data_IF_720693726054
#
_entry.id   IF_720693726054
#
_cell.length_a   1.000
_cell.length_b   1.000
_cell.length_c   1.000
_cell.angle_alpha   90.00
_cell.angle_beta   90.00
_cell.angle_gamma   90.00
#
_symmetry.space_group_name_H-M   'P 1'
#
loop_
_entity.id
_entity.type
_entity.pdbx_description
1 polymer ?
#
# COMPACT_ATOMS: atom_id res chain seq x y z
N UNK A 1 28.73 -21.49 -55.74
CA UNK A 1 28.02 -20.00 -55.32
C UNK A 1 27.15 -20.63 -53.91
N UNK A 2 27.05 -19.72 -52.86
CA UNK A 2 25.63 -20.42 -51.70
C UNK A 2 25.49 -19.13 -51.23
N UNK A 3 25.72 -18.15 -52.03
CA UNK A 3 25.39 -16.44 -51.42
C UNK A 3 23.61 -16.26 -51.25
N UNK A 4 22.76 -17.23 -51.86
CA UNK A 4 21.51 -16.85 -51.05
C UNK A 4 20.84 -17.42 -50.04
N UNK A 5 21.44 -18.49 -49.99
CA UNK A 5 21.71 -18.89 -48.11
C UNK A 5 22.56 -18.30 -47.14
N UNK A 6 23.63 -17.12 -47.82
CA UNK A 6 24.24 -16.40 -46.18
C UNK A 6 22.82 -14.90 -46.58
N UNK A 7 22.00 -15.03 -47.68
CA UNK A 7 21.21 -13.84 -47.80
C UNK A 7 19.76 -14.42 -47.21
N UNK A 8 19.58 -15.08 -47.13
CA UNK A 8 18.67 -15.76 -46.09
C UNK A 8 19.06 -16.05 -44.52
N UNK A 9 19.76 -16.56 -44.39
CA UNK A 9 20.63 -15.90 -42.83
C UNK A 9 20.62 -15.11 -42.65
N UNK A 10 21.05 -13.95 -43.03
CA UNK A 10 21.02 -12.37 -42.33
C UNK A 10 19.79 -12.04 -42.40
N UNK A 11 18.77 -12.24 -43.40
CA UNK A 11 17.11 -11.74 -42.78
C UNK A 11 16.70 -12.58 -41.96
N UNK A 12 16.85 -13.99 -41.34
CA UNK A 12 16.26 -14.45 -40.37
C UNK A 12 17.03 -13.93 -38.94
N UNK A 13 18.50 -13.54 -39.01
CA UNK A 13 18.88 -13.09 -37.73
C UNK A 13 18.20 -11.24 -37.61
N UNK A 14 18.26 -10.76 -38.70
CA UNK A 14 18.15 -9.63 -38.72
C UNK A 14 16.18 -9.49 -37.98
N UNK A 15 15.64 -10.60 -38.38
CA UNK A 15 14.19 -10.69 -38.02
C UNK A 15 13.99 -11.13 -36.54
N UNK A 16 14.86 -12.21 -36.04
CA UNK A 16 15.08 -12.81 -34.77
C UNK A 16 15.52 -11.35 -33.82
N UNK A 17 16.42 -11.13 -33.91
CA UNK A 17 17.51 -9.99 -33.23
C UNK A 17 16.33 -8.52 -32.41
N UNK A 18 15.08 -8.01 -33.05
CA UNK A 18 14.65 -7.45 -32.36
C UNK A 18 13.44 -8.01 -31.52
N UNK A 19 13.06 -9.49 -31.21
CA UNK A 19 12.84 -10.43 -30.56
C UNK A 19 13.56 -10.88 -28.86
N UNK A 20 14.62 -11.15 -29.47
CA UNK A 20 15.23 -10.87 -28.31
C UNK A 20 16.11 -9.69 -27.83
N UNK A 21 15.83 -8.56 -28.12
CA UNK A 21 16.26 -7.37 -28.00
C UNK A 21 15.54 -5.72 -28.05
N UNK A 22 14.29 -6.59 -28.52
CA UNK A 22 12.95 -5.32 -29.03
C UNK A 22 12.28 -4.89 -27.48
N UNK A 23 11.23 -4.24 -27.75
CA UNK A 23 10.42 -3.30 -26.59
C UNK A 23 9.73 -4.44 -25.65
N UNK A 24 9.92 -5.97 -26.19
CA UNK A 24 9.02 -6.67 -24.92
C UNK A 24 10.45 -7.87 -24.69
N UNK A 25 12.02 -7.59 -25.07
CA UNK A 25 12.58 -8.56 -24.80
C UNK A 25 13.23 -8.86 -22.93
N UNK A 26 13.62 -9.30 -23.27
CA UNK A 26 14.02 -10.63 -21.80
C UNK A 26 14.79 -9.70 -20.59
N UNK A 27 15.77 -8.67 -21.59
CA UNK A 27 16.17 -7.08 -20.88
C UNK A 27 15.68 -6.66 -20.35
N UNK A 28 14.44 -5.81 -20.83
CA UNK A 28 12.89 -5.06 -20.31
C UNK A 28 12.75 -5.69 -19.60
N UNK A 29 12.10 -7.21 -19.48
CA UNK A 29 11.51 -7.62 -18.63
C UNK A 29 12.38 -7.79 -17.16
N UNK A 30 13.42 -8.06 -17.01
CA UNK A 30 14.83 -8.14 -15.90
C UNK A 30 14.89 -6.45 -15.27
N UNK A 31 14.09 -5.80 -15.80
CA UNK A 31 14.31 -4.06 -15.36
C UNK A 31 13.38 -3.50 -15.05
N UNK A 32 11.73 -4.10 -15.34
CA UNK A 32 10.51 -3.90 -14.97
C UNK A 32 10.64 -4.77 -13.51
N UNK A 33 10.67 -5.88 -14.04
CA UNK A 33 11.03 -6.41 -12.69
C UNK A 33 11.46 -6.55 -11.66
N UNK A 34 12.38 -5.92 -11.34
CA UNK A 34 13.57 -4.96 -10.34
C UNK A 34 12.72 -3.80 -10.34
N UNK A 35 12.21 -2.80 -10.73
CA UNK A 35 11.47 -1.69 -10.74
C UNK A 35 10.30 -2.55 -9.82
N UNK A 36 9.63 -3.40 -10.08
CA UNK A 36 8.34 -4.31 -9.14
C UNK A 36 8.60 -4.37 -8.21
N UNK A 37 10.08 -4.72 -7.80
CA UNK A 37 10.33 -5.65 -6.39
C UNK A 37 10.76 -4.40 -5.75
N UNK A 38 11.12 -3.17 -5.92
CA UNK A 38 11.55 -2.25 -5.28
C UNK A 38 10.59 -1.96 -4.65
N UNK A 39 9.38 -1.40 -5.35
CA UNK A 39 8.01 -0.43 -5.47
C UNK A 39 7.44 -1.79 -4.55
N UNK A 40 7.06 -2.67 -4.26
CA UNK A 40 6.79 -3.86 -3.32
C UNK A 40 7.30 -3.68 -2.01
N UNK A 41 8.66 -3.79 -2.02
CA UNK A 41 9.26 -3.90 -0.57
C UNK A 41 8.83 -2.52 -0.04
N UNK A 42 8.63 -1.57 -0.49
CA UNK A 42 8.37 0.02 0.15
C UNK A 42 7.01 0.09 -0.13
N UNK A 43 6.34 -0.66 -0.22
CA UNK A 43 4.43 -0.52 -0.16
C UNK A 43 4.30 -1.05 0.99
N UNK A 44 5.35 -2.69 1.43
CA UNK A 44 4.82 -3.40 2.16
C UNK A 44 5.48 -2.47 3.76
N UNK A 45 6.88 -1.46 3.89
CA UNK A 45 6.56 -1.14 4.61
C UNK A 45 6.11 -0.12 5.07
N UNK A 46 5.11 0.69 4.02
CA UNK A 46 4.48 1.42 4.62
C UNK A 46 2.55 1.13 4.71
N UNK A 47 2.36 0.01 4.39
CA UNK A 47 1.22 -0.86 4.93
C UNK A 47 1.45 -0.81 6.33
N UNK A 48 2.71 -1.53 6.46
CA UNK A 48 3.24 -2.16 8.37
C UNK A 48 2.92 -0.86 9.04
N UNK A 49 3.10 0.23 8.40
CA UNK A 49 3.40 1.27 9.45
C UNK A 49 1.98 2.39 9.61
N UNK A 50 1.28 2.00 8.43
CA UNK A 50 0.02 2.75 8.56
C UNK A 50 -0.62 1.53 9.48
N UNK A 51 -0.83 0.56 9.56
CA UNK A 51 -1.56 -0.24 10.91
C UNK A 51 -0.89 -0.43 11.84
N UNK A 52 0.39 0.21 12.21
CA UNK A 52 0.47 0.45 13.78
C UNK A 52 0.21 2.05 13.92
N UNK A 53 -0.23 3.07 13.05
CA UNK A 53 -0.29 4.42 13.37
C UNK A 53 -2.16 3.99 13.33
N UNK A 54 -2.71 3.43 13.22
CA UNK A 54 -4.07 3.06 12.96
C UNK A 54 -4.44 2.79 14.28
N UNK A 55 -3.67 1.54 14.21
CA UNK A 55 -3.38 0.97 15.94
C UNK A 55 -3.44 2.21 17.23
N UNK A 56 -3.14 2.99 17.03
CA UNK A 56 -2.28 3.70 17.82
C UNK A 56 -3.48 5.21 17.97
N UNK A 57 -3.97 5.56 16.88
CA UNK A 57 -5.12 6.21 17.04
C UNK A 57 -5.99 5.44 17.39
N UNK A 58 -6.76 4.62 17.15
CA UNK A 58 -7.69 3.52 17.90
C UNK A 58 -7.41 3.33 19.17
N UNK A 59 -6.20 3.60 19.54
CA UNK A 59 -5.64 3.33 21.59
C UNK A 59 -5.84 4.50 21.70
N UNK A 60 -5.87 5.82 21.38
CA UNK A 60 -5.60 6.78 22.08
C UNK A 60 -7.27 7.54 21.77
N UNK A 61 -7.92 7.02 20.93
CA UNK A 61 -9.25 7.35 20.99
C UNK A 61 -10.22 6.53 21.91
N UNK A 62 -9.67 5.14 22.32
CA UNK A 62 -10.47 4.22 22.92
C UNK A 62 -10.42 4.94 24.79
N UNK A 63 -8.88 5.31 25.01
CA UNK A 63 -8.13 5.84 25.72
C UNK A 63 -8.68 7.60 26.44
N UNK A 64 -9.39 7.88 25.30
CA UNK A 64 -10.04 9.58 25.68
C UNK A 64 -11.37 9.23 25.67
N UNK A 65 -11.84 8.43 24.90
CA UNK A 65 -13.17 8.00 25.35
C UNK A 65 -13.89 7.65 26.68
N UNK A 66 -12.80 6.54 27.07
CA UNK A 66 -12.72 5.89 28.23
C UNK A 66 -12.75 7.26 29.84
N UNK A 67 -11.58 7.97 29.31
CA UNK A 67 -11.17 9.74 30.54
C UNK A 67 -12.48 10.62 30.42
N UNK A 68 -13.23 10.77 29.04
CA UNK A 68 -14.36 11.41 28.85
C UNK A 68 -15.48 11.21 29.76
N UNK A 69 -15.58 9.41 29.29
CA UNK A 69 -16.97 8.97 30.48
C UNK A 69 -16.41 9.18 31.61
N UNK A 70 -15.27 8.50 32.24
CA UNK A 70 -14.95 9.13 33.74
C UNK A 70 -15.24 10.61 34.33
N UNK A 71 -14.95 11.33 33.53
CA UNK A 71 -15.33 12.70 34.07
C UNK A 71 -16.53 13.14 33.70
N UNK A 72 -17.43 12.51 33.17
CA UNK A 72 -18.80 13.28 33.08
C UNK A 72 -19.50 12.18 34.04
N UNK A 73 -19.05 11.31 34.34
CA UNK A 73 -19.60 10.42 35.49
C UNK A 73 -19.22 10.41 37.20
N UNK A 74 -18.34 10.80 37.15
CA UNK A 74 -17.16 11.23 38.56
C UNK A 74 -17.75 12.59 38.72
N UNK A 75 -17.02 13.71 37.42
CA UNK A 75 -17.15 15.01 37.85
C UNK A 75 -18.28 15.78 37.46
N UNK A 76 -19.16 15.39 37.41
CA UNK A 76 -20.46 15.72 36.19
C UNK A 76 -19.72 16.47 35.45
N UNK A 77 -18.87 16.65 34.69
CA UNK A 77 -18.11 17.42 33.48
C UNK A 77 -18.88 17.39 32.31
N UNK A 78 -19.70 18.56 32.02
CA UNK A 78 -20.28 18.39 30.53
C UNK A 78 -19.80 19.64 29.86
N UNK A 79 -19.93 19.54 27.87
CA UNK A 79 -19.57 20.36 27.10
C UNK A 79 -19.98 22.08 27.42
N UNK A 80 -19.63 23.25 27.06
CA UNK A 80 -20.50 24.00 26.81
C UNK A 80 -22.06 23.89 26.01
N UNK A 81 -22.62 24.15 26.50
CA UNK A 81 -24.17 24.21 25.70
C UNK A 81 -25.12 22.49 25.53
N UNK A 82 -23.54 21.87 25.86
CA UNK A 82 -24.71 19.83 26.01
C UNK A 82 -25.46 20.37 26.92
N UNK A 83 -26.56 19.07 26.78
CA UNK A 83 -27.86 18.86 27.68
C UNK A 83 -28.10 17.16 27.31
N UNK A 84 -27.26 17.21 28.89
CA UNK A 84 -27.02 16.10 29.23
C UNK A 84 -28.05 15.39 30.13
N UNK A 85 -28.37 13.94 29.79
CA UNK A 85 -29.98 13.17 30.78
C UNK A 85 -29.17 11.89 30.97
N UNK A 86 -29.64 11.97 32.47
CA UNK A 86 -28.84 10.88 33.03
C UNK A 86 -30.42 10.02 33.74
N UNK A 87 -30.66 8.70 32.99
CA UNK A 87 -31.61 7.91 33.49
C UNK A 87 -31.09 7.00 34.38
N UNK A 88 -32.48 7.36 35.75
CA UNK A 88 -32.23 6.62 36.91
C UNK A 88 -32.59 5.52 36.55
N UNK A 89 -31.69 4.21 36.42
CA UNK A 89 -31.44 3.06 36.50
C UNK A 89 -32.82 2.40 37.85
N UNK A 90 -33.86 2.00 37.78
CA UNK A 90 -35.07 1.73 38.10
C UNK A 90 -34.67 -0.08 38.91
N UNK A 91 -33.97 0.54 39.87
CA UNK A 91 -34.05 -0.94 40.84
C UNK A 91 -35.22 -1.62 40.48
#
# INVERSE_FOLDING_TARGET
MRWPVLILFVLVVVLQYPLWLGKGGWLRVWEVDRQVRAQRDENLRLEQRNASLDAEVRDLKSGNDAIEERARFELGMTRPGEIFVEVPQRN
#
